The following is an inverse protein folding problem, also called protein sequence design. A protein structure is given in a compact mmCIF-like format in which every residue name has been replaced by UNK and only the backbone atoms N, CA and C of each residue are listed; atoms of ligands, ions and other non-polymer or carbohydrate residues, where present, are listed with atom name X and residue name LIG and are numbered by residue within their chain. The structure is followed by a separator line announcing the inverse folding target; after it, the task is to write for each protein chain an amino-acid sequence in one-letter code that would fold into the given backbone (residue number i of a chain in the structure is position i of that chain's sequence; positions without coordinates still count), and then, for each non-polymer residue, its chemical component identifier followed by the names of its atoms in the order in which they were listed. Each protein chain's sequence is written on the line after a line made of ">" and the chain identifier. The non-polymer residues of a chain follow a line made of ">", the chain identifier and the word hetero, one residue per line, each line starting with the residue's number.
data_IF_840949601134
#
_entry.id   IF_840949601134
#
_cell.length_a   1.000
_cell.length_b   1.000
_cell.length_c   1.000
_cell.angle_alpha   90.00
_cell.angle_beta   90.00
_cell.angle_gamma   90.00
#
_symmetry.space_group_name_H-M   'P 1'
#
loop_
_entity.id
_entity.type
_entity.pdbx_description
1 polymer ?
#
# COMPACT_ATOMS: atom_id res chain seq x y z
N UNK A 1 27.27 16.32 4.27
CA UNK A 1 26.37 15.40 5.19
C UNK A 1 25.27 14.91 4.23
N UNK A 2 25.21 13.75 3.58
CA UNK A 2 23.94 13.98 2.98
C UNK A 2 22.89 13.30 3.51
N UNK A 3 21.88 14.28 3.97
CA UNK A 3 20.73 13.94 4.27
C UNK A 3 19.71 13.11 3.52
N UNK A 4 19.66 11.88 4.48
CA UNK A 4 18.71 10.70 4.15
C UNK A 4 17.71 11.24 3.44
N UNK A 5 16.47 10.81 2.57
CA UNK A 5 15.28 11.07 2.64
C UNK A 5 14.32 10.73 4.08
N UNK A 6 13.68 12.17 4.94
CA UNK A 6 13.31 11.25 6.06
C UNK A 6 12.03 10.35 5.55
N UNK A 7 12.46 9.13 5.75
CA UNK A 7 11.36 7.55 6.22
C UNK A 7 10.73 8.12 7.38
N UNK A 8 9.31 8.71 7.01
CA UNK A 8 8.40 8.63 7.92
C UNK A 8 8.60 7.25 9.04
N UNK A 9 8.91 6.75 9.52
CA UNK A 9 8.72 5.73 10.50
C UNK A 9 7.23 5.41 10.73
N UNK A 10 6.57 4.55 10.29
CA UNK A 10 4.89 4.00 10.23
C UNK A 10 5.07 3.70 11.99
N UNK A 11 4.41 4.65 12.77
CA UNK A 11 4.56 4.42 14.53
C UNK A 11 3.30 3.19 14.25
N UNK A 12 3.61 2.39 14.89
CA UNK A 12 1.88 1.45 14.57
C UNK A 12 1.10 2.12 15.80
N UNK A 13 -0.19 1.73 16.05
CA UNK A 13 -0.85 2.75 16.56
C UNK A 13 -1.04 2.00 17.96
N UNK A 14 -0.56 0.77 17.98
CA UNK A 14 -0.84 -0.02 19.19
C UNK A 14 0.52 -0.98 19.19
N UNK A 15 0.83 -1.31 20.51
CA UNK A 15 1.77 -1.72 21.46
C UNK A 15 1.55 -3.70 21.15
N UNK A 16 -0.08 -3.71 20.70
CA UNK A 16 -0.43 -5.14 20.63
C UNK A 16 -0.55 -5.77 19.64
N UNK A 17 0.07 -6.32 19.71
CA UNK A 17 -0.03 -7.95 18.08
C UNK A 17 -0.23 -9.37 18.59
N UNK A 18 -1.35 -9.51 18.25
CA UNK A 18 -1.23 -11.04 18.32
C UNK A 18 -0.50 -12.11 17.58
N UNK A 19 0.48 -12.66 18.51
CA UNK A 19 1.74 -13.52 17.79
C UNK A 19 1.09 -14.78 16.89
N UNK A 20 -0.13 -15.06 17.27
CA UNK A 20 -0.73 -15.95 16.85
C UNK A 20 -0.99 -16.17 15.52
N UNK A 21 -1.01 -14.63 15.03
CA UNK A 21 -1.45 -14.20 14.11
C UNK A 21 0.15 -14.36 12.74
N UNK A 22 1.16 -14.54 13.47
CA UNK A 22 2.20 -14.04 12.10
C UNK A 22 2.00 -15.28 10.90
N UNK A 23 1.96 -16.26 11.44
CA UNK A 23 2.01 -17.56 10.02
C UNK A 23 0.89 -17.34 9.09
N UNK A 24 -0.83 -16.64 9.53
CA UNK A 24 -1.26 -16.76 8.88
C UNK A 24 -1.29 -14.83 7.93
N UNK A 25 -0.85 -13.92 8.76
CA UNK A 25 -0.19 -12.48 7.71
C UNK A 25 1.11 -12.92 7.08
N UNK A 26 2.03 -13.48 7.51
CA UNK A 26 2.92 -14.36 6.28
C UNK A 26 2.09 -15.25 5.25
N UNK A 27 1.27 -16.17 4.84
CA UNK A 27 0.42 -16.13 4.06
C UNK A 27 -0.60 -15.25 3.12
N UNK A 28 -1.26 -14.26 3.99
CA UNK A 28 -1.51 -12.79 3.38
C UNK A 28 -0.49 -12.51 2.06
N UNK A 29 0.80 -12.29 2.82
CA UNK A 29 2.02 -11.64 2.11
C UNK A 29 2.20 -12.22 0.88
N UNK A 30 2.12 -13.47 1.25
CA UNK A 30 2.62 -14.43 -0.15
C UNK A 30 1.55 -14.54 -1.25
N UNK A 31 -0.12 -14.49 -0.95
CA UNK A 31 -0.99 -14.47 -1.32
C UNK A 31 -1.02 -13.25 -2.19
N UNK A 32 -1.06 -11.90 -1.79
CA UNK A 32 -0.59 -10.63 -2.34
C UNK A 32 0.35 -10.61 -3.51
N UNK A 33 1.59 -11.20 -3.06
CA UNK A 33 2.91 -11.66 -3.75
C UNK A 33 2.10 -12.17 -5.17
N UNK A 34 1.57 -13.34 -5.00
CA UNK A 34 0.90 -14.22 -6.24
C UNK A 34 -0.04 -13.27 -6.96
N UNK A 35 -1.02 -12.63 -6.32
CA UNK A 35 -1.88 -11.75 -6.76
C UNK A 35 -1.31 -10.76 -7.91
N UNK A 36 -0.29 -10.32 -7.76
CA UNK A 36 0.49 -9.09 -8.09
C UNK A 36 1.17 -9.92 -9.28
N UNK A 37 1.58 -10.89 -9.35
CA UNK A 37 2.40 -11.77 -10.42
C UNK A 37 1.26 -11.77 -11.41
N UNK A 38 0.58 -12.57 -11.01
CA UNK A 38 -0.31 -12.79 -12.23
C UNK A 38 -1.65 -12.14 -12.63
N UNK A 39 -1.73 -10.79 -11.96
CA UNK A 39 -2.32 -9.75 -12.94
C UNK A 39 -1.48 -8.73 -13.45
N UNK A 40 0.02 -9.12 -13.46
CA UNK A 40 0.79 -8.29 -14.37
C UNK A 40 0.60 -6.88 -13.82
N UNK A 41 0.16 -6.38 -12.43
CA UNK A 41 -0.08 -5.19 -11.56
C UNK A 41 -1.00 -4.48 -12.37
N UNK A 42 -2.23 -5.45 -12.69
CA UNK A 42 -3.20 -4.78 -13.00
C UNK A 42 -4.31 -6.21 -12.77
N UNK A 43 -4.66 -6.32 -11.27
CA UNK A 43 -5.38 -6.91 -11.00
C UNK A 43 -7.61 -6.61 -11.07
N UNK A 44 -7.75 -5.28 -11.36
CA UNK A 44 -8.79 -4.74 -10.89
C UNK A 44 -10.07 -5.41 -9.53
N UNK A 45 -10.83 -5.08 -9.73
CA UNK A 45 -12.08 -5.47 -8.92
C UNK A 45 -12.78 -6.84 -9.11
N UNK A 46 -12.66 -8.04 -8.30
CA UNK A 46 -13.49 -8.64 -7.98
C UNK A 46 -14.80 -8.64 -8.50
N UNK A 47 -15.68 -9.71 -9.79
CA UNK A 47 -16.85 -9.64 -9.96
C UNK A 47 -17.68 -9.59 -8.70
N UNK A 48 -19.04 -9.04 -9.36
CA UNK A 48 -20.28 -8.48 -8.31
C UNK A 48 -20.98 -9.82 -7.66
N UNK A 49 -20.51 -11.01 -8.05
CA UNK A 49 -20.88 -12.24 -7.62
C UNK A 49 -20.07 -13.14 -6.17
N UNK A 50 -19.09 -12.31 -7.00
CA UNK A 50 -18.05 -13.15 -5.97
C UNK A 50 -17.91 -12.89 -4.37
N UNK A 51 -18.34 -11.80 -4.55
CA UNK A 51 -17.87 -11.11 -3.08
C UNK A 51 -18.59 -11.18 -2.02
N UNK A 52 -20.37 -11.64 -2.40
CA UNK A 52 -21.44 -12.19 -1.46
C UNK A 52 -21.26 -13.81 -1.51
N UNK A 53 -20.34 -14.14 -2.16
CA UNK A 53 -20.78 -15.80 -2.14
C UNK A 53 -18.96 -16.39 -1.28
N UNK A 54 -17.96 -15.06 -1.07
CA UNK A 54 -16.97 -15.16 -0.01
C UNK A 54 -17.34 -14.58 1.32
N UNK A 55 -17.73 -14.17 1.23
CA UNK A 55 -18.80 -13.13 2.35
C UNK A 55 -19.71 -14.32 3.37
N UNK A 56 -20.29 -15.06 2.38
CA UNK A 56 -21.41 -15.91 3.24
C UNK A 56 -20.43 -17.51 3.22
N UNK A 57 -19.14 -17.78 2.54
CA UNK A 57 -18.46 -19.21 2.84
C UNK A 57 -17.27 -19.00 3.71
N UNK A 58 -17.16 -17.38 3.93
CA UNK A 58 -15.95 -17.18 4.97
C UNK A 58 -16.50 -16.80 6.32
N UNK A 59 -17.43 -16.37 6.67
CA UNK A 59 -18.85 -15.51 7.25
C UNK A 59 -17.94 -14.26 7.74
N UNK A 60 -17.58 -13.33 6.77
CA UNK A 60 -16.93 -12.36 6.92
C UNK A 60 -18.29 -11.36 6.27
N UNK A 61 -17.91 -9.68 6.65
CA UNK A 61 -18.71 -8.90 6.41
C UNK A 61 -18.46 -8.83 4.65
N UNK A 62 -19.00 -8.41 3.91
CA UNK A 62 -19.20 -7.91 2.55
C UNK A 62 -18.59 -6.59 2.27
N UNK A 63 -19.24 -5.40 3.02
CA UNK A 63 -18.49 -4.30 2.72
C UNK A 63 -17.25 -4.03 3.02
N UNK A 64 -17.00 -4.97 4.48
CA UNK A 64 -15.49 -5.09 4.64
C UNK A 64 -14.34 -5.71 3.82
N UNK A 65 -14.60 -6.59 3.09
CA UNK A 65 -14.33 -7.47 1.97
C UNK A 65 -14.42 -6.41 0.67
N UNK A 66 -15.43 -5.71 0.06
CA UNK A 66 -15.18 -4.73 -0.92
C UNK A 66 -14.51 -3.54 -0.43
N UNK A 67 -14.09 -3.18 0.74
CA UNK A 67 -13.17 -2.55 1.24
C UNK A 67 -11.67 -2.74 0.78
N UNK A 68 -11.28 -3.72 1.24
CA UNK A 68 -10.14 -4.57 1.22
C UNK A 68 -9.82 -4.78 -0.28
N UNK A 69 -10.29 -5.61 -1.46
CA UNK A 69 -10.27 -5.50 -2.83
C UNK A 69 -10.29 -3.83 -3.74
N UNK A 70 -10.85 -2.96 -2.63
CA UNK A 70 -10.50 -2.22 -3.11
C UNK A 70 -9.49 -0.84 -2.68
N UNK A 71 -8.78 -0.98 -1.68
CA UNK A 71 -7.77 -0.92 -1.76
C UNK A 71 -6.78 -1.16 -2.06
N UNK A 72 -6.57 -2.64 -2.84
CA UNK A 72 -5.95 -3.04 -3.74
C UNK A 72 -6.47 -2.92 -5.53
N UNK A 73 -6.72 -2.37 -5.50
CA UNK A 73 -7.00 -1.57 -7.07
C UNK A 73 -6.34 -0.29 -6.76
N UNK A 74 -5.94 0.01 -5.97
CA UNK A 74 -5.48 1.64 -5.97
C UNK A 74 -3.62 1.62 -5.91
N UNK A 75 -3.42 0.01 -6.04
CA UNK A 75 -2.11 0.38 -6.63
C UNK A 75 -0.87 0.26 -5.64
N UNK A 76 0.11 -0.09 -5.49
CA UNK A 76 1.18 0.25 -4.86
C UNK A 76 2.02 1.64 -4.90
N UNK A 77 1.99 1.79 -6.53
CA UNK A 77 2.98 3.53 -6.86
C UNK A 77 2.24 4.25 -5.91
N UNK A 78 0.97 3.81 -5.26
CA UNK A 78 0.39 5.43 -4.98
C UNK A 78 0.91 5.27 -3.43
N UNK A 79 1.77 4.03 -3.06
CA UNK A 79 2.44 4.47 -1.96
C UNK A 79 3.71 4.33 -1.55
N UNK A 80 4.50 4.20 -2.86
CA UNK A 80 5.96 4.60 -3.17
C UNK A 80 5.85 6.41 -2.73
N UNK A 81 7.17 6.42 -1.76
CA UNK A 81 7.12 7.82 -1.65
C UNK A 81 7.41 8.26 -2.66
N UNK A 82 7.21 10.05 -3.08
CA UNK A 82 7.17 11.04 -4.73
C UNK A 82 8.37 10.73 -5.24
N UNK A 83 9.04 10.09 -5.85
CA UNK A 83 9.89 9.96 -6.96
C UNK A 83 10.16 11.42 -6.73
N UNK A 84 11.33 11.70 -5.86
CA UNK A 84 12.14 13.38 -6.17
C UNK A 84 13.09 13.26 -6.81
N UNK A 85 12.23 14.13 -8.01
CA UNK A 85 12.92 14.24 -9.63
C UNK A 85 13.68 15.42 -8.71
N UNK A 86 15.39 14.95 -9.61
CA UNK A 86 16.24 16.17 -9.80
C UNK A 86 15.43 17.64 -9.87
N UNK A 87 14.74 17.75 -11.12
CA UNK A 87 13.83 19.22 -11.70
C UNK A 87 13.51 19.97 -10.39
N UNK A 88 12.76 19.70 -9.21
CA UNK A 88 12.43 19.92 -8.16
C UNK A 88 13.54 20.56 -7.66
N UNK A 89 14.94 19.96 -7.37
CA UNK A 89 16.21 20.64 -6.37
C UNK A 89 16.46 21.93 -7.42
N UNK A 90 16.45 21.99 -8.46
CA UNK A 90 17.13 23.26 -9.50
C UNK A 90 16.12 24.45 -9.48
N UNK A 91 15.27 23.94 -8.88
CA UNK A 91 14.30 25.60 -9.01
C UNK A 91 14.49 26.34 -7.44
N UNK A 92 14.69 25.16 -6.46
CA UNK A 92 14.69 25.56 -4.77
C UNK A 92 16.15 26.45 -4.87
N UNK A 93 17.21 25.58 -5.71
CA UNK A 93 18.91 26.46 -5.04
C UNK A 93 18.92 27.74 -5.74
N UNK A 94 17.69 27.90 -7.00
CA UNK A 94 17.86 29.21 -7.91
C UNK A 94 16.99 30.29 -7.26
N UNK A 95 16.06 30.22 -6.30
CA UNK A 95 15.44 31.17 -5.06
C UNK A 95 16.47 31.61 -4.10
N UNK A 96 17.36 30.87 -3.46
CA UNK A 96 18.46 30.92 -2.75
C UNK A 96 19.17 32.31 -3.38
N UNK A 97 19.53 31.97 -4.58
CA UNK A 97 20.60 33.57 -5.77
C UNK A 97 19.27 34.66 -5.38
N UNK A 98 18.56 35.05 -4.93
CA UNK A 98 17.32 36.22 -5.37
C UNK A 98 16.98 36.66 -3.83
N UNK A 99 17.98 36.09 -2.65
CA UNK A 99 17.87 36.92 -1.72
C UNK A 99 19.30 37.11 -1.24
N UNK A 100 20.13 38.58 -1.99
CA UNK A 100 21.05 39.04 -1.49
C UNK A 100 20.37 40.43 -2.16
#
# INVERSE_FOLDING_TARGET
>A
MKTSPMRISFHTPTDHYCEDLILVDEQICELLAKRKELSNNNPGFPHQDLIPEWSQKFGLNEAWLQRIFSAYMIGEEHFLPPHRTNEFLKICSNIEVCRN
#
